data_IF_337073156222
#
_entry.id   IF_337073156222
#
_cell.length_a   1.000
_cell.length_b   1.000
_cell.length_c   1.000
_cell.angle_alpha   90.00
_cell.angle_beta   90.00
_cell.angle_gamma   90.00
#
_symmetry.space_group_name_H-M   'P 1'
#
loop_
_entity.id
_entity.type
_entity.pdbx_description
1 polymer ?
#
# COMPACT_ATOMS: atom_id res chain seq x y z
N UNK A 1 10.07 -14.98 -13.23
CA UNK A 1 10.45 -15.13 -11.73
C UNK A 1 10.35 -13.58 -11.30
N UNK A 2 10.88 -12.50 -11.83
CA UNK A 2 10.23 -11.28 -11.04
C UNK A 2 9.19 -10.29 -11.04
N UNK A 3 8.14 -10.37 -11.88
CA UNK A 3 6.82 -10.02 -11.87
C UNK A 3 6.28 -10.99 -10.42
N UNK A 4 6.70 -12.12 -10.08
CA UNK A 4 5.88 -12.52 -9.01
C UNK A 4 6.38 -11.62 -7.52
N UNK A 5 7.68 -11.68 -7.25
CA UNK A 5 8.21 -10.81 -6.43
C UNK A 5 7.44 -9.65 -6.18
N UNK A 6 7.26 -8.86 -7.44
CA UNK A 6 6.76 -7.48 -7.65
C UNK A 6 5.43 -7.63 -7.10
N UNK A 7 4.34 -8.42 -7.75
CA UNK A 7 2.97 -8.54 -7.14
C UNK A 7 2.76 -8.61 -5.94
N UNK A 8 3.90 -9.63 -5.16
CA UNK A 8 3.80 -10.05 -3.65
C UNK A 8 4.01 -8.56 -2.66
N UNK A 9 5.01 -7.70 -3.50
CA UNK A 9 5.64 -6.96 -2.23
C UNK A 9 4.54 -5.64 -2.72
N UNK A 10 3.82 -5.39 -4.10
CA UNK A 10 2.90 -4.35 -3.88
C UNK A 10 1.75 -4.88 -3.55
N UNK A 11 1.00 -6.13 -3.31
CA UNK A 11 0.25 -6.48 -2.36
C UNK A 11 0.63 -5.80 -0.58
N UNK A 12 1.63 -5.97 -0.60
CA UNK A 12 2.23 -5.49 0.83
C UNK A 12 2.49 -4.09 1.39
N UNK A 13 2.70 -3.58 0.17
CA UNK A 13 2.71 -1.97 0.18
C UNK A 13 1.43 -1.69 0.59
N UNK A 14 0.58 -1.65 -0.42
CA UNK A 14 -1.25 -1.96 -0.21
C UNK A 14 -1.83 -2.07 0.91
N UNK A 15 -1.47 -3.38 1.60
CA UNK A 15 -1.83 -4.21 3.19
C UNK A 15 -1.42 -3.13 4.22
N UNK A 16 -0.44 -2.63 4.29
CA UNK A 16 0.59 -1.81 5.15
C UNK A 16 0.08 0.11 5.33
N UNK A 17 0.03 0.12 3.63
CA UNK A 17 -0.93 1.52 3.52
C UNK A 17 -2.38 1.41 3.84
N UNK A 18 -2.69 0.73 3.86
CA UNK A 18 -4.63 0.80 4.43
C UNK A 18 -4.22 0.73 6.03
N UNK A 19 -3.38 -0.10 6.34
CA UNK A 19 -3.00 -0.40 7.89
C UNK A 19 -3.01 1.25 8.47
N UNK A 20 -1.96 1.99 7.72
CA UNK A 20 -1.49 3.26 7.92
C UNK A 20 -2.48 4.23 8.07
N UNK A 21 -3.55 3.96 7.25
CA UNK A 21 -4.56 5.29 6.75
C UNK A 21 -5.50 4.97 8.01
N UNK A 22 -5.90 3.83 8.58
CA UNK A 22 -6.61 3.69 9.42
C UNK A 22 -6.51 3.99 10.95
N UNK A 23 -4.93 3.34 11.24
CA UNK A 23 -4.31 3.92 12.15
C UNK A 23 -4.09 5.33 12.11
N UNK A 24 -3.75 5.91 11.27
CA UNK A 24 -3.83 7.72 10.92
C UNK A 24 -5.27 8.23 11.22
N UNK A 25 -5.93 8.03 11.33
CA UNK A 25 -7.70 8.03 11.45
C UNK A 25 -8.05 7.91 12.89
N UNK A 26 -7.48 6.82 13.57
CA UNK A 26 -7.69 6.52 14.44
C UNK A 26 -6.77 7.44 15.62
N UNK A 27 -5.40 7.99 15.12
CA UNK A 27 -4.70 8.91 15.88
C UNK A 27 -5.12 10.32 16.07
N UNK A 28 -5.63 10.47 14.72
CA UNK A 28 -6.64 11.96 14.73
C UNK A 28 -7.86 11.74 15.52
N UNK A 29 -8.27 10.68 16.06
CA UNK A 29 -9.76 10.95 16.75
C UNK A 29 -8.97 10.80 18.52
N UNK A 30 -8.19 10.55 18.28
CA UNK A 30 -7.62 10.37 20.08
C UNK A 30 -6.70 12.10 20.43
N UNK A 31 -6.16 12.72 19.25
CA UNK A 31 -6.29 13.67 19.67
C UNK A 31 -4.91 14.47 18.96
N UNK A 32 -3.59 13.90 18.56
CA UNK A 32 -2.75 14.03 18.29
C UNK A 32 -3.07 14.04 16.66
N UNK A 33 -3.30 14.99 16.24
CA UNK A 33 -3.29 15.56 14.86
C UNK A 33 -2.41 15.45 13.85
N UNK A 34 -1.49 15.95 13.70
CA UNK A 34 -0.07 16.46 13.24
C UNK A 34 0.42 15.14 13.01
N UNK A 35 0.47 14.10 13.80
CA UNK A 35 0.53 12.46 13.75
C UNK A 35 0.60 11.47 12.83
N UNK A 36 -1.56 11.72 13.42
CA UNK A 36 -2.27 11.52 12.33
C UNK A 36 -2.15 11.56 11.15
N UNK A 37 -2.29 12.89 10.73
CA UNK A 37 -1.65 13.71 9.30
C UNK A 37 -0.73 13.09 8.60
N UNK A 38 0.48 13.01 9.19
CA UNK A 38 1.67 12.14 9.23
C UNK A 38 1.83 11.02 8.45
N UNK A 39 0.39 10.07 9.47
CA UNK A 39 0.41 8.54 8.95
C UNK A 39 -0.57 8.10 7.81
N UNK A 40 -1.23 9.32 7.92
CA UNK A 40 -2.18 9.24 6.48
C UNK A 40 -1.61 9.84 5.10
N UNK A 41 -0.77 10.40 5.25
CA UNK A 41 -0.11 11.19 4.05
C UNK A 41 0.42 9.48 3.49
N UNK A 42 1.73 9.40 4.65
CA UNK A 42 2.57 8.12 4.36
C UNK A 42 1.92 7.03 3.71
N UNK A 43 0.55 6.65 4.58
CA UNK A 43 -0.15 5.64 4.44
C UNK A 43 -0.58 5.29 2.71
N UNK A 44 -1.21 6.84 2.42
CA UNK A 44 -1.60 7.13 1.01
C UNK A 44 -0.95 7.35 -0.04
N UNK A 45 0.22 7.52 0.21
CA UNK A 45 1.29 7.58 -0.59
C UNK A 45 2.10 5.96 -0.57
N UNK A 46 2.25 4.95 0.04
CA UNK A 46 2.40 3.42 -0.15
C UNK A 46 0.51 2.67 -0.83
N UNK A 47 -0.54 3.29 -0.45
CA UNK A 47 -0.81 3.00 -1.30
C UNK A 47 -1.74 3.04 -2.37
N UNK A 48 -1.31 4.20 -3.26
CA UNK A 48 -1.14 4.81 -4.17
C UNK A 48 0.19 4.16 -4.92
N UNK A 49 1.69 4.21 -4.38
CA UNK A 49 2.51 3.39 -4.87
C UNK A 49 2.52 1.90 -5.58
N UNK A 50 2.17 1.27 -3.99
CA UNK A 50 1.67 0.08 -4.10
C UNK A 50 0.72 -0.40 -5.38
N UNK A 51 -0.51 0.11 -5.18
CA UNK A 51 -1.41 0.49 -6.14
C UNK A 51 -1.01 0.96 -8.08
N UNK A 52 -0.40 1.49 -7.89
CA UNK A 52 0.84 1.68 -9.45
C UNK A 52 1.49 0.70 -9.67
N UNK A 53 2.17 0.29 -8.88
CA UNK A 53 3.15 -0.73 -8.93
C UNK A 53 2.94 -2.16 -9.30
N UNK A 54 1.42 -2.59 -8.57
CA UNK A 54 0.86 -4.21 -9.40
C UNK A 54 0.22 -3.47 -10.62
N UNK A 55 -0.52 -2.39 -10.71
CA UNK A 55 -1.04 -1.90 -11.86
C UNK A 55 -0.21 -2.09 -13.51
N UNK A 56 0.92 -2.10 -12.92
CA UNK A 56 2.36 -2.25 -13.90
C UNK A 56 2.66 -3.30 -14.01
N UNK A 57 2.24 -4.77 -12.97
CA UNK A 57 2.47 -5.80 -13.03
C UNK A 57 1.69 -6.85 -14.10
N UNK A 58 2.14 -7.18 -15.49
CA UNK A 58 1.23 -8.01 -16.06
C UNK A 58 0.44 -8.91 -15.70
N UNK A 59 -0.81 -9.29 -15.85
CA UNK A 59 -1.49 -10.04 -15.06
C UNK A 59 -1.92 -11.25 -16.15
N UNK A 60 -1.16 -12.15 -16.04
CA UNK A 60 -0.91 -13.42 -16.97
C UNK A 60 -0.20 -14.05 -17.85
N UNK A 61 1.00 -14.18 -16.91
CA UNK A 61 2.03 -15.02 -17.44
C UNK A 61 2.58 -16.10 -16.24
N UNK A 62 2.02 -16.87 -15.92
CA UNK A 62 2.41 -18.06 -15.32
C UNK A 62 1.15 -18.73 -15.42
N UNK A 63 0.78 -20.21 -16.40
CA UNK A 63 1.62 -20.96 -16.94
C UNK A 63 0.66 -20.94 -18.48
N UNK A 64 1.79 -20.90 -19.04
CA UNK A 64 1.74 -21.96 -20.68
C UNK A 64 2.53 -22.84 -20.58
N UNK A 65 2.24 -24.42 -20.62
CA UNK A 65 3.06 -25.52 -20.20
C UNK A 65 4.08 -25.75 -19.45
#
# INVERSE_FOLDING_TARGET
MEFVRTRKLSRIAMSLGSLSVIAGGLTMYFGPDGLGDGMMIAGFALLIGGVAALASTPVGEDEGD
#
